data_IF_009157898315
#
_entry.id   IF_009157898315
#
_cell.length_a   1.000
_cell.length_b   1.000
_cell.length_c   1.000
_cell.angle_alpha   90.00
_cell.angle_beta   90.00
_cell.angle_gamma   90.00
#
_symmetry.space_group_name_H-M   'P 1'
#
loop_
_entity.id
_entity.type
_entity.pdbx_description
1 polymer ?
#
# COMPACT_ATOMS: atom_id res chain seq x y z
N UNK A 1 17.46 23.12 2.92
CA UNK A 1 16.41 22.35 3.40
C UNK A 1 17.38 21.43 4.41
N UNK A 2 17.44 20.93 5.50
CA UNK A 2 17.65 20.18 6.27
C UNK A 2 17.09 18.83 5.98
N UNK A 3 17.46 17.82 5.46
CA UNK A 3 16.86 16.54 5.88
C UNK A 3 17.63 15.51 7.02
N UNK A 4 16.59 15.94 7.74
CA UNK A 4 16.18 15.31 9.19
C UNK A 4 16.67 13.62 8.55
N UNK A 5 17.79 13.31 8.63
CA UNK A 5 18.11 11.79 8.96
C UNK A 5 17.32 11.50 9.65
N UNK A 6 15.89 10.38 9.84
CA UNK A 6 15.49 9.74 11.02
C UNK A 6 16.33 8.55 11.38
N UNK A 7 16.88 8.50 12.10
CA UNK A 7 17.69 7.22 12.81
C UNK A 7 17.48 5.74 12.20
N UNK A 8 17.97 4.85 12.16
CA UNK A 8 18.02 3.53 11.34
C UNK A 8 17.00 2.94 12.78
N UNK A 9 17.52 3.41 14.25
CA UNK A 9 16.79 3.14 15.42
C UNK A 9 15.69 3.40 16.08
N UNK A 10 14.69 4.55 15.08
CA UNK A 10 13.52 5.13 15.11
C UNK A 10 12.52 3.85 13.61
N UNK A 11 13.47 3.03 13.05
CA UNK A 11 12.53 2.62 12.25
C UNK A 11 12.42 1.39 12.78
N UNK A 12 13.27 0.35 13.07
CA UNK A 12 13.18 -1.03 13.35
C UNK A 12 12.19 -1.09 14.41
N UNK A 13 12.01 -0.45 15.78
CA UNK A 13 10.64 0.05 16.53
C UNK A 13 9.37 -0.24 15.79
N UNK A 14 9.28 0.84 15.11
CA UNK A 14 8.20 1.33 13.93
C UNK A 14 7.98 -0.38 13.00
N UNK A 15 8.64 -0.67 12.22
CA UNK A 15 8.71 -1.88 11.59
C UNK A 15 7.77 -3.10 12.53
N UNK A 16 8.59 -3.52 13.88
CA UNK A 16 7.89 -4.21 14.37
C UNK A 16 6.98 -4.19 15.26
N UNK A 17 6.29 -3.12 15.48
CA UNK A 17 4.95 -2.60 16.44
C UNK A 17 4.16 -2.48 15.49
N UNK A 18 4.12 -2.51 14.12
CA UNK A 18 3.13 -2.63 13.00
C UNK A 18 2.86 -3.77 12.23
N UNK A 19 4.37 -4.76 12.62
CA UNK A 19 4.21 -5.87 11.95
C UNK A 19 3.26 -6.85 13.30
N UNK A 20 3.55 -6.58 14.40
CA UNK A 20 3.01 -6.75 15.29
C UNK A 20 1.16 -7.38 15.30
N UNK A 21 0.68 -5.96 14.75
CA UNK A 21 -0.83 -6.07 14.64
C UNK A 21 -1.54 -7.30 14.59
N UNK A 22 -0.30 -7.64 13.43
CA UNK A 22 -1.06 -9.11 12.95
C UNK A 22 -1.25 -10.00 14.06
N UNK A 23 -1.24 -9.95 15.39
CA UNK A 23 -1.17 -10.76 16.65
C UNK A 23 -3.05 -10.48 16.98
N UNK A 24 -3.54 -9.16 16.54
CA UNK A 24 -4.88 -9.17 16.73
C UNK A 24 -5.62 -9.91 16.40
N UNK A 25 -5.70 -10.56 15.28
CA UNK A 25 -6.49 -11.78 14.28
C UNK A 25 -7.78 -10.75 14.25
N UNK A 26 -7.65 -9.82 13.64
CA UNK A 26 -8.44 -8.88 13.15
C UNK A 26 -8.34 -9.03 11.53
N UNK A 27 -6.90 -9.24 11.14
CA UNK A 27 -6.45 -9.38 9.97
C UNK A 27 -6.55 -10.90 9.15
N UNK A 28 -6.75 -10.87 8.22
CA UNK A 28 -6.44 -12.03 6.99
C UNK A 28 -4.75 -12.02 6.88
N UNK A 29 -4.32 -11.08 6.71
CA UNK A 29 -2.84 -10.84 6.23
C UNK A 29 -2.68 -9.44 6.93
N UNK A 30 -1.42 -9.29 7.42
CA UNK A 30 -0.67 -8.03 7.35
C UNK A 30 0.80 -7.96 7.48
N UNK A 31 1.51 -7.27 6.19
CA UNK A 31 1.96 -7.16 6.46
C UNK A 31 3.06 -5.52 6.42
N UNK A 32 4.24 -4.89 6.78
CA UNK A 32 4.56 -3.75 6.65
C UNK A 32 6.09 -3.94 6.37
N UNK A 33 6.31 -2.98 5.73
CA UNK A 33 8.14 -2.72 5.06
C UNK A 33 8.35 -1.88 4.36
N UNK A 34 9.62 -2.21 4.23
CA UNK A 34 10.03 -0.76 3.23
C UNK A 34 9.80 -1.05 1.79
N UNK A 35 9.43 0.03 0.74
CA UNK A 35 9.88 -0.18 -0.83
C UNK A 35 11.00 -0.79 -1.34
N UNK A 36 10.58 -1.41 -2.44
CA UNK A 36 11.65 -1.70 -3.30
C UNK A 36 12.00 -0.93 -4.20
N UNK A 37 10.99 -0.47 -4.89
CA UNK A 37 11.32 0.38 -5.62
C UNK A 37 10.15 1.53 -5.83
N UNK A 38 10.43 3.10 -6.28
CA UNK A 38 9.25 3.81 -6.64
C UNK A 38 9.56 4.28 -7.68
N UNK A 39 8.73 3.84 -8.30
CA UNK A 39 8.91 4.67 -10.48
C UNK A 39 8.28 5.78 -10.53
N UNK A 40 7.74 6.52 -9.63
CA UNK A 40 7.39 7.14 -9.55
C UNK A 40 8.44 8.64 -8.86
N UNK A 41 8.77 10.04 -9.67
CA UNK A 41 8.50 11.09 -9.21
C UNK A 41 7.80 12.31 -8.42
N UNK A 42 6.63 11.83 -8.33
CA UNK A 42 5.44 12.22 -7.54
C UNK A 42 5.53 11.99 -6.24
N UNK A 43 5.53 11.45 -5.83
CA UNK A 43 5.56 10.69 -4.39
C UNK A 43 6.79 10.28 -3.93
N UNK A 44 7.32 10.53 -2.60
CA UNK A 44 8.32 10.09 -1.92
C UNK A 44 7.75 9.10 -0.70
N UNK A 45 7.24 8.39 -0.88
CA UNK A 45 6.62 7.49 0.47
C UNK A 45 7.64 6.49 0.34
N UNK A 46 7.99 5.71 1.59
CA UNK A 46 9.49 4.51 1.77
C UNK A 46 8.99 3.54 2.17
N UNK A 47 7.87 3.25 2.73
CA UNK A 47 7.31 2.32 3.60
C UNK A 47 5.86 1.81 2.65
N UNK A 48 5.48 1.00 3.06
CA UNK A 48 4.11 0.45 2.72
C UNK A 48 3.54 -0.56 3.70
N UNK A 49 1.91 -0.46 3.91
CA UNK A 49 1.22 -1.26 5.22
C UNK A 49 0.13 -1.99 4.14
N UNK A 50 0.36 -3.19 4.00
CA UNK A 50 -0.82 -3.43 3.39
C UNK A 50 -1.68 -4.57 4.21
N UNK A 51 -2.36 -3.97 4.66
CA UNK A 51 -3.69 -4.81 5.23
C UNK A 51 -4.67 -5.48 4.39
N UNK A 52 -5.31 -6.83 4.72
CA UNK A 52 -6.52 -7.61 4.08
C UNK A 52 -7.34 -7.98 5.38
N UNK A 53 -8.09 -7.47 5.29
CA UNK A 53 -9.77 -8.09 6.54
C UNK A 53 -10.26 -9.40 6.23
N UNK A 54 -10.70 -9.73 7.31
CA UNK A 54 -11.94 -10.80 6.31
C UNK A 54 -13.25 -10.35 6.44
N UNK A 55 -13.65 -9.13 6.83
CA UNK A 55 -15.00 -8.30 6.60
C UNK A 55 -14.80 -6.74 7.27
N UNK A 56 -16.28 -6.47 7.04
CA UNK A 56 -16.18 -5.00 7.32
C UNK A 56 -16.19 -4.73 8.63
N UNK A 57 -16.90 -5.80 9.39
CA UNK A 57 -16.63 -5.63 10.84
C UNK A 57 -15.57 -6.00 11.33
N UNK A 58 -14.63 -6.87 10.86
CA UNK A 58 -13.05 -6.84 11.11
C UNK A 58 -12.33 -5.31 11.30
N UNK A 59 -12.74 -4.74 10.12
CA UNK A 59 -12.16 -3.60 9.97
C UNK A 59 -12.47 -2.08 11.17
N UNK A 60 -13.83 -2.44 11.01
CA UNK A 60 -14.40 -1.42 11.91
C UNK A 60 -13.52 -1.87 13.52
N UNK A 61 -13.60 -2.99 13.78
CA UNK A 61 -12.99 -3.38 15.30
C UNK A 61 -11.33 -3.28 15.33
N UNK A 62 -10.78 -3.43 14.26
CA UNK A 62 -9.33 -2.97 13.57
C UNK A 62 -8.92 -1.58 14.73
N UNK A 63 -9.98 -0.58 13.44
CA UNK A 63 -9.43 0.63 13.38
C UNK A 63 -9.63 1.74 14.96
N UNK A 64 -10.96 0.70 15.81
CA UNK A 64 -10.85 1.10 17.07
C UNK A 64 -9.91 0.52 18.18
N UNK A 65 -9.49 -0.62 17.69
CA UNK A 65 -8.65 -1.67 18.55
C UNK A 65 -7.69 -0.44 19.44
N UNK A 66 -7.81 -0.91 20.80
CA UNK A 66 -6.84 -0.21 21.70
C UNK A 66 -5.34 -0.34 21.60
N UNK A 67 -4.75 -1.86 21.02
CA UNK A 67 -3.71 -1.60 20.60
C UNK A 67 -3.19 -1.09 19.11
N UNK A 68 -3.87 -1.06 18.00
CA UNK A 68 -3.47 -0.17 16.77
C UNK A 68 -3.37 0.96 17.01
N UNK A 69 -4.53 1.26 17.47
CA UNK A 69 -4.43 3.39 18.15
C UNK A 69 -3.14 3.66 19.14
N UNK A 70 -2.71 2.81 19.69
CA UNK A 70 -1.39 2.98 20.48
C UNK A 70 -0.18 2.94 19.52
N UNK A 71 -0.16 1.87 18.50
CA UNK A 71 1.20 1.82 17.96
C UNK A 71 0.81 2.93 16.57
N UNK A 72 -0.26 3.22 16.45
CA UNK A 72 -0.56 4.59 15.46
C UNK A 72 0.33 5.62 16.09
N UNK A 73 -0.56 6.14 16.94
CA UNK A 73 0.24 7.16 17.70
C UNK A 73 1.74 7.44 18.44
N UNK A 74 2.10 5.79 18.69
CA UNK A 74 3.54 5.93 18.88
C UNK A 74 4.65 6.17 17.43
N UNK A 75 4.05 5.98 16.61
CA UNK A 75 4.98 6.00 15.03
C UNK A 75 3.90 7.68 14.84
N UNK A 76 3.52 8.23 14.92
CA UNK A 76 2.90 9.13 14.47
C UNK A 76 4.27 10.07 14.15
N UNK A 77 4.89 10.44 14.79
CA UNK A 77 6.21 11.37 15.02
C UNK A 77 6.96 11.30 13.94
N UNK A 78 7.24 9.97 13.65
CA UNK A 78 8.25 9.89 12.63
C UNK A 78 7.40 9.66 11.27
N UNK A 79 6.31 9.80 11.13
CA UNK A 79 5.80 9.66 9.87
C UNK A 79 5.04 10.82 9.14
N UNK A 80 6.28 11.37 7.97
CA UNK A 80 5.74 12.84 7.20
C UNK A 80 5.15 12.82 6.29
N UNK A 81 4.03 11.58 5.80
CA UNK A 81 2.80 11.85 5.37
C UNK A 81 1.99 10.40 5.02
N UNK A 82 1.02 9.61 4.73
CA UNK A 82 0.25 9.02 4.80
C UNK A 82 -0.81 9.06 3.66
N UNK A 83 -1.10 7.40 3.13
CA UNK A 83 -1.92 7.74 1.89
C UNK A 83 -2.77 6.59 1.71
N UNK A 84 -3.76 6.24 2.20
CA UNK A 84 -4.19 5.13 2.78
C UNK A 84 -5.41 4.90 1.32
N UNK A 85 -5.58 3.36 0.70
CA UNK A 85 -6.29 2.92 -0.11
C UNK A 85 -7.28 1.92 0.10
N UNK A 86 -8.49 1.83 0.43
CA UNK A 86 -9.19 0.82 0.76
C UNK A 86 -10.01 0.52 -0.91
N UNK A 87 -10.49 -0.88 -0.93
CA UNK A 87 -10.75 -1.47 -1.68
C UNK A 87 -11.87 -3.14 -1.19
N UNK A 88 -12.88 -2.98 -2.01
CA UNK A 88 -13.46 -4.56 -1.67
C UNK A 88 -13.00 -5.06 -2.76
N UNK A 89 -12.95 -6.29 -2.56
CA UNK A 89 -12.37 -7.84 -3.54
C UNK A 89 -13.49 -8.51 -3.39
N UNK A 90 -14.12 -8.96 -4.42
CA UNK A 90 -15.62 -10.03 -4.93
C UNK A 90 -14.80 -10.83 -5.03
N UNK A 91 -13.88 -11.76 -5.12
CA UNK A 91 -13.07 -12.90 -5.91
C UNK A 91 -12.81 -13.65 -4.90
N UNK A 92 -12.35 -14.69 -5.32
CA UNK A 92 -11.68 -15.58 -4.58
C UNK A 92 -10.78 -15.05 -3.28
N UNK A 93 -10.55 -15.51 -2.05
CA UNK A 93 -9.57 -14.73 -0.80
C UNK A 93 -7.93 -15.50 -1.42
N UNK A 94 -7.41 -14.59 -2.31
CA UNK A 94 -5.70 -15.14 -2.08
C UNK A 94 -4.94 -14.04 -1.06
N UNK A 95 -4.11 -14.90 0.01
CA UNK A 95 -3.14 -14.37 0.97
C UNK A 95 -2.37 -14.20 -0.25
N UNK A 96 -1.27 -13.30 -0.92
CA UNK A 96 0.18 -13.32 -1.31
C UNK A 96 0.66 -14.43 -0.07
N UNK A 97 2.03 -15.30 -0.68
CA UNK A 97 2.60 -15.77 -0.09
C UNK A 97 4.10 -15.29 0.67
N UNK A 98 4.59 -14.91 1.48
CA UNK A 98 5.86 -14.42 2.19
C UNK A 98 6.73 -14.68 0.65
N UNK A 99 7.68 -13.53 0.49
CA UNK A 99 8.31 -13.29 -0.95
C UNK A 99 7.78 -12.94 -2.00
N UNK A 100 6.72 -13.05 -1.99
CA UNK A 100 5.73 -12.30 -2.78
C UNK A 100 6.04 -11.19 -3.42
N UNK A 101 5.88 -10.42 -4.77
CA UNK A 101 6.39 -9.17 -4.92
C UNK A 101 4.79 -8.72 -5.01
N UNK A 102 4.19 -7.18 -4.52
CA UNK A 102 3.19 -6.76 -4.92
C UNK A 102 3.62 -5.51 -5.62
N UNK A 103 3.04 -5.41 -6.59
CA UNK A 103 3.26 -4.02 -7.54
C UNK A 103 1.67 -2.92 -7.38
N UNK A 104 1.72 -2.23 -6.76
CA UNK A 104 0.73 -1.32 -6.80
C UNK A 104 0.85 -0.13 -7.82
N UNK A 105 -0.07 0.01 -8.72
CA UNK A 105 -0.37 0.90 -9.54
C UNK A 105 -1.72 1.97 -9.61
N UNK A 106 -0.90 3.40 -9.14
CA UNK A 106 -2.68 4.30 -8.86
C UNK A 106 -1.88 5.27 -10.12
N UNK A 107 -3.51 5.30 -10.73
CA UNK A 107 -3.90 6.25 -11.83
C UNK A 107 -4.76 8.22 -11.81
N UNK A 108 -3.66 9.10 -11.74
CA UNK A 108 -4.50 10.24 -11.64
C UNK A 108 -5.01 10.40 -12.76
N UNK A 109 -6.19 10.64 -13.15
CA UNK A 109 -6.69 10.83 -14.40
C UNK A 109 -6.81 12.77 -14.56
N UNK A 110 -6.75 13.36 -15.64
CA UNK A 110 -6.76 14.57 -15.89
C UNK A 110 -8.78 14.95 -15.61
N UNK A 111 -8.42 16.27 -14.76
CA UNK A 111 -9.76 16.75 -13.89
C UNK A 111 -10.46 17.47 -15.38
N UNK A 112 -10.45 17.64 -16.84
CA UNK A 112 -11.43 17.80 -17.27
C UNK A 112 -12.19 16.88 -18.31
N UNK A 113 -11.96 15.16 -17.79
CA UNK A 113 -12.30 14.58 -18.47
C UNK A 113 -13.86 14.28 -18.65
N UNK A 114 -14.76 13.95 -19.50
CA UNK A 114 -15.90 13.78 -19.49
C UNK A 114 -15.93 12.00 -18.52
N UNK A 115 -17.38 11.84 -18.47
CA UNK A 115 -17.51 11.28 -17.29
C UNK A 115 -17.32 9.54 -18.31
N UNK A 116 -17.64 9.52 -19.98
CA UNK A 116 -17.78 8.44 -20.55
C UNK A 116 -16.01 8.00 -21.02
N UNK A 117 -15.52 8.53 -20.69
CA UNK A 117 -14.06 9.32 -21.15
C UNK A 117 -13.18 8.50 -19.61
N UNK A 118 -13.74 8.75 -18.61
CA UNK A 118 -13.61 8.59 -17.41
C UNK A 118 -13.52 6.98 -17.34
N UNK A 119 -15.00 6.61 -17.68
CA UNK A 119 -15.34 4.89 -17.76
C UNK A 119 -14.37 4.01 -18.94
N UNK A 120 -13.88 4.90 -19.70
CA UNK A 120 -13.14 3.98 -20.61
C UNK A 120 -11.59 3.75 -20.11
N UNK A 121 -11.05 5.07 -19.50
CA UNK A 121 -9.58 4.77 -19.13
C UNK A 121 -9.85 3.55 -17.74
N UNK A 122 -10.85 3.59 -17.12
CA UNK A 122 -10.86 2.58 -15.61
C UNK A 122 -10.67 1.40 -15.87
N UNK A 123 -12.21 1.25 -17.33
CA UNK A 123 -11.55 -0.17 -18.23
C UNK A 123 -10.31 -0.71 -18.68
N UNK A 124 -9.70 0.16 -19.59
CA UNK A 124 -8.45 -0.17 -20.19
C UNK A 124 -7.23 -0.56 -18.79
N UNK A 125 -7.25 0.21 -18.08
CA UNK A 125 -6.32 0.08 -16.71
C UNK A 125 -6.71 -1.46 -16.31
N UNK A 126 -7.60 -1.95 -15.92
CA UNK A 126 -8.09 -3.26 -15.95
C UNK A 126 -8.01 -4.22 -16.89
N UNK A 127 -7.68 -4.23 -17.77
CA UNK A 127 -7.37 -5.17 -18.70
C UNK A 127 -6.21 -5.33 -18.84
N UNK A 128 -5.01 -5.02 -18.21
CA UNK A 128 -3.35 -4.61 -18.50
C UNK A 128 -2.76 -5.78 -17.39
N UNK A 129 -3.41 -6.98 -17.16
CA UNK A 129 -2.57 -7.79 -16.12
C UNK A 129 -1.73 -9.22 -17.15
N UNK A 130 -0.77 -9.01 -17.56
CA UNK A 130 0.01 -9.97 -17.78
C UNK A 130 1.66 -9.11 -18.55
N UNK A 131 1.82 -8.48 -19.01
CA UNK A 131 3.35 -7.76 -19.28
C UNK A 131 3.77 -6.62 -19.50
N UNK A 132 4.91 -6.40 -19.29
CA UNK A 132 5.26 -4.95 -18.81
C UNK A 132 4.47 -3.85 -18.77
N UNK A 133 4.58 -3.16 -17.71
CA UNK A 133 3.97 -1.56 -17.10
C UNK A 133 5.17 -0.59 -17.27
N UNK A 134 6.46 -0.91 -18.21
CA UNK A 134 6.92 0.05 -19.10
C UNK A 134 6.28 0.51 -20.18
N UNK A 135 4.36 0.23 -20.31
CA UNK A 135 3.54 0.27 -21.55
C UNK A 135 2.60 1.44 -21.22
N UNK A 136 2.25 1.91 -19.88
CA UNK A 136 1.17 2.25 -18.78
C UNK A 136 0.91 3.99 -19.37
N UNK A 137 1.63 4.88 -20.12
CA UNK A 137 1.98 5.76 -20.38
C UNK A 137 1.34 5.51 -21.51
N UNK A 138 1.54 4.95 -22.82
CA UNK A 138 1.50 4.74 -23.73
C UNK A 138 0.19 4.34 -24.73
N UNK A 139 -0.65 3.73 -23.37
CA UNK A 139 -2.00 2.99 -24.06
C UNK A 139 -2.90 3.34 -23.31
N UNK A 140 -2.99 4.05 -22.12
CA UNK A 140 -4.23 4.93 -22.06
C UNK A 140 -4.07 6.45 -22.52
N UNK A 141 -3.22 6.98 -23.15
CA UNK A 141 -3.29 8.31 -23.84
C UNK A 141 -3.27 9.58 -23.12
N UNK A 142 -4.11 10.50 -23.42
CA UNK A 142 -4.26 11.78 -23.20
C UNK A 142 -5.21 12.15 -21.61
N UNK A 143 -5.35 11.05 -21.83
CA UNK A 143 -6.55 11.25 -20.18
C UNK A 143 -5.95 10.74 -18.76
N UNK A 144 -4.27 10.63 -18.78
CA UNK A 144 -4.26 10.59 -17.66
C UNK A 144 -3.03 11.60 -17.37
N UNK A 145 -2.95 11.71 -15.97
CA UNK A 145 -2.42 13.05 -15.76
C UNK A 145 -0.93 12.55 -14.91
N UNK A 146 -1.24 11.68 -14.27
CA UNK A 146 -0.08 10.92 -13.53
C UNK A 146 0.03 9.35 -13.33
N UNK A 147 1.23 8.61 -13.30
CA UNK A 147 1.03 7.25 -12.43
C UNK A 147 2.23 7.08 -11.77
N UNK A 148 1.54 6.57 -10.97
CA UNK A 148 2.59 5.91 -9.72
C UNK A 148 2.47 4.52 -9.62
N UNK A 149 3.17 3.66 -9.41
CA UNK A 149 4.03 2.82 -9.51
C UNK A 149 4.94 1.96 -8.11
N UNK A 150 4.69 1.42 -7.23
CA UNK A 150 5.34 1.09 -6.30
C UNK A 150 5.27 -0.39 -5.96
N UNK A 151 6.90 -1.21 -5.79
CA UNK A 151 7.13 -2.26 -6.06
C UNK A 151 6.71 -2.38 -4.13
N UNK A 152 6.71 -3.15 -3.69
CA UNK A 152 6.88 -3.83 -2.17
C UNK A 152 7.17 -5.48 -2.04
N UNK A 153 7.95 -5.83 -1.19
CA UNK A 153 8.17 -7.39 -1.52
C UNK A 153 7.60 -7.59 -0.26
N UNK A 154 6.68 -8.26 -0.12
CA UNK A 154 5.89 -9.48 1.31
C UNK A 154 7.75 -10.06 2.11
N UNK A 155 7.66 -9.36 3.66
CA UNK A 155 8.44 -10.05 4.21
C UNK A 155 8.63 -11.18 4.45
N UNK A 156 8.91 -12.27 4.77
CA UNK A 156 9.04 -13.59 5.49
C UNK A 156 8.21 -13.37 6.50
N UNK A 157 7.57 -13.91 7.04
CA UNK A 157 6.95 -14.11 8.38
C UNK A 157 8.22 -13.71 9.34
N UNK A 158 7.83 -12.93 10.27
CA UNK A 158 8.87 -12.84 11.11
C UNK A 158 8.66 -13.90 12.52
N UNK A 159 9.82 -14.43 12.64
CA UNK A 159 9.85 -15.88 13.33
C UNK A 159 10.18 -15.07 14.56
N UNK A 160 9.27 -15.28 15.47
CA UNK A 160 9.15 -15.01 16.98
C UNK A 160 10.74 -15.37 17.72
N UNK A 161 11.45 -15.08 17.53
CA UNK A 161 13.24 -15.58 18.59
C UNK A 161 12.70 -15.72 20.25
N UNK A 162 12.04 -16.49 20.42
CA UNK A 162 11.91 -16.99 22.31
C UNK A 162 12.96 -16.76 22.74
#
# INVERSE_FOLDING_TARGET
MSTFIISSSAITPMVSGLNGLASLNLTFHLSFGQLLHSRSSSLTFTHMLHNRYRSKEDLLEYVVHPKHVRVVKENKPIIDGIMAVDWMFNGASFSPKPGSAIRVTFLKLKGNLGENEKARANLEALDSNSEGVNSHEEKAGDSIKSVVVVDYLIPPPQVANL
#
